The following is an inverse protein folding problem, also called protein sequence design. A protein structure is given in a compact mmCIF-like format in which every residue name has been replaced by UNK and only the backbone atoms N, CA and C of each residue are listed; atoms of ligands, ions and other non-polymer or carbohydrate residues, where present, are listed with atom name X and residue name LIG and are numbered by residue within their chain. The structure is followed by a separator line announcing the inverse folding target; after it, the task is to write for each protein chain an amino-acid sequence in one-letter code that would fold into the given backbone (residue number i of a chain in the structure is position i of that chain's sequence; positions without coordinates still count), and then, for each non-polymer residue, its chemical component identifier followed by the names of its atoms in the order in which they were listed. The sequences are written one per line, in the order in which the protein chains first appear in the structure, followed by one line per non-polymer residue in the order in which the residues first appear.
data_IF_547241240049
#
_entry.id   IF_547241240049
#
_cell.length_a   1.000
_cell.length_b   1.000
_cell.length_c   1.000
_cell.angle_alpha   90.00
_cell.angle_beta   90.00
_cell.angle_gamma   90.00
#
_symmetry.space_group_name_H-M   'P 1'
#
loop_
_entity.id
_entity.type
_entity.pdbx_description
1 polymer ?
#
# COMPACT_ATOMS: atom_id res chain seq x y z
N UNK A 1 6.61 2.58 -20.92
CA UNK A 1 5.23 2.31 -21.83
C UNK A 1 5.58 0.38 -21.59
N UNK A 2 4.21 0.28 -20.70
CA UNK A 2 3.73 -1.25 -20.29
C UNK A 2 4.39 -1.87 -20.94
N UNK A 3 4.26 -1.75 -21.99
CA UNK A 3 4.33 -2.91 -23.35
C UNK A 3 5.67 -3.29 -23.73
N UNK A 4 6.93 -2.17 -23.89
CA UNK A 4 8.34 -2.47 -23.41
C UNK A 4 8.52 -3.00 -22.39
N UNK A 5 8.10 -2.94 -20.87
CA UNK A 5 8.22 -3.19 -19.64
C UNK A 5 8.02 -5.19 -19.96
N UNK A 6 6.88 -5.54 -20.68
CA UNK A 6 6.31 -6.88 -20.47
C UNK A 6 7.40 -7.40 -21.76
N UNK A 7 7.23 -6.64 -22.87
CA UNK A 7 9.16 -7.21 -23.48
C UNK A 7 10.27 -7.86 -23.26
N UNK A 8 10.61 -6.57 -22.42
CA UNK A 8 12.13 -6.23 -21.79
C UNK A 8 12.13 -7.62 -20.23
N UNK A 9 10.81 -8.04 -19.84
CA UNK A 9 10.64 -9.23 -18.97
C UNK A 9 10.86 -10.48 -19.93
N UNK A 10 10.61 -10.28 -21.11
CA UNK A 10 10.80 -11.92 -21.71
C UNK A 10 12.11 -12.07 -22.33
N UNK A 11 12.26 -10.82 -23.04
CA UNK A 11 13.85 -11.16 -23.09
C UNK A 11 14.99 -10.93 -22.24
N UNK A 12 15.37 -10.38 -21.22
CA UNK A 12 15.89 -10.46 -20.33
C UNK A 12 15.83 -11.62 -19.05
N UNK A 13 14.40 -11.87 -18.75
CA UNK A 13 14.13 -12.84 -18.09
C UNK A 13 14.76 -12.65 -16.65
N UNK A 14 14.58 -11.88 -15.55
CA UNK A 14 15.26 -11.26 -14.34
C UNK A 14 14.62 -12.53 -13.34
N UNK A 15 15.60 -13.07 -12.69
CA UNK A 15 15.56 -13.58 -11.43
C UNK A 15 15.17 -12.86 -10.07
N UNK A 16 15.44 -11.53 -10.45
CA UNK A 16 14.72 -10.72 -8.92
C UNK A 16 13.91 -9.74 -9.58
N UNK A 17 12.93 -8.97 -9.02
CA UNK A 17 12.15 -7.65 -9.53
C UNK A 17 11.62 -7.04 -8.04
N UNK A 18 12.04 -5.87 -8.58
CA UNK A 18 11.99 -4.55 -7.72
C UNK A 18 10.94 -4.06 -8.35
N UNK A 19 9.88 -3.75 -7.27
CA UNK A 19 8.58 -2.88 -8.20
C UNK A 19 8.02 -2.65 -7.01
N UNK A 20 7.13 -1.03 -7.44
CA UNK A 20 6.53 -0.22 -6.50
C UNK A 20 5.10 -1.30 -6.50
N UNK A 21 4.11 -0.60 -5.76
CA UNK A 21 2.99 -1.29 -5.35
C UNK A 21 2.02 -1.01 -6.27
N UNK A 22 1.89 0.29 -6.61
CA UNK A 22 0.96 1.18 -8.11
C UNK A 22 1.07 0.04 -9.04
N UNK A 23 2.58 -0.65 -9.48
CA UNK A 23 1.96 -1.82 -10.69
C UNK A 23 1.59 -3.14 -10.53
N UNK A 24 1.85 -3.34 -9.38
CA UNK A 24 1.45 -4.39 -8.71
C UNK A 24 -0.15 -4.70 -8.46
N UNK A 25 -0.71 -3.32 -8.24
CA UNK A 25 -1.92 -3.47 -7.50
C UNK A 25 -2.67 -2.99 -9.03
N UNK A 26 -2.07 -2.46 -10.27
CA UNK A 26 -2.93 -2.54 -11.41
C UNK A 26 -3.24 -3.52 -11.91
N UNK A 27 -1.92 -4.33 -12.03
CA UNK A 27 -2.02 -5.74 -12.24
C UNK A 27 -3.31 -6.34 -11.86
N UNK A 28 -3.27 -6.66 -10.59
CA UNK A 28 -4.63 -7.21 -9.53
C UNK A 28 -5.88 -6.84 -9.73
N UNK A 29 -5.73 -4.95 -9.67
CA UNK A 29 -7.60 -4.56 -10.00
C UNK A 29 -7.84 -4.69 -11.36
N UNK A 30 -7.04 -4.23 -12.47
CA UNK A 30 -7.13 -4.42 -14.30
C UNK A 30 -7.56 -5.71 -14.60
N UNK A 31 -6.19 -6.88 -14.09
CA UNK A 31 -6.21 -8.03 -14.63
C UNK A 31 -6.60 -9.10 -14.24
N UNK A 32 -6.68 -9.03 -12.95
CA UNK A 32 -7.31 -10.25 -12.20
C UNK A 32 -8.25 -10.04 -11.04
N UNK A 33 -8.99 -9.20 -10.87
CA UNK A 33 -10.32 -9.03 -10.12
C UNK A 33 -10.84 -9.23 -11.00
N UNK A 34 -11.22 -8.65 -12.01
CA UNK A 34 -12.28 -8.63 -12.89
C UNK A 34 -12.34 -10.04 -13.16
N UNK A 35 -11.53 -11.22 -13.61
CA UNK A 35 -11.62 -12.44 -14.04
C UNK A 35 -12.09 -13.58 -12.58
N UNK A 36 -11.92 -13.13 -11.45
CA UNK A 36 -11.73 -13.85 -9.92
C UNK A 36 -13.55 -13.08 -9.38
N UNK A 37 -13.76 -11.75 -9.54
CA UNK A 37 -15.44 -11.67 -9.75
C UNK A 37 -16.08 -12.25 -10.12
N UNK A 38 -15.96 -12.66 -11.32
CA UNK A 38 -17.00 -13.21 -12.09
C UNK A 38 -18.22 -14.27 -11.24
N UNK A 39 -19.16 -14.38 -11.47
CA UNK A 39 -20.20 -15.17 -10.30
C UNK A 39 -19.65 -16.86 -11.14
N UNK A 40 -19.52 -17.39 -12.10
CA UNK A 40 -18.78 -18.73 -12.28
C UNK A 40 -17.76 -18.91 -11.76
N UNK A 41 -16.89 -17.90 -11.67
CA UNK A 41 -15.84 -17.80 -10.82
C UNK A 41 -15.94 -18.43 -9.56
N UNK A 42 -16.29 -17.70 -8.80
CA UNK A 42 -16.87 -17.33 -7.68
C UNK A 42 -17.22 -18.71 -7.08
N UNK A 43 -18.21 -19.38 -7.79
CA UNK A 43 -18.54 -20.97 -7.35
C UNK A 43 -17.43 -21.88 -7.89
N UNK A 44 -16.72 -21.74 -8.66
CA UNK A 44 -15.47 -22.67 -8.91
C UNK A 44 -14.01 -22.48 -8.13
N UNK A 45 -13.91 -21.35 -7.36
CA UNK A 45 -13.31 -20.84 -6.04
C UNK A 45 -13.33 -22.08 -5.14
N UNK A 46 -14.91 -21.99 -4.40
CA UNK A 46 -15.67 -22.55 -3.23
C UNK A 46 -14.90 -24.11 -3.42
N UNK A 47 -14.97 -24.62 -5.02
CA UNK A 47 -14.65 -26.61 -4.67
C UNK A 47 -12.87 -26.41 -4.49
N UNK A 48 -13.35 -27.08 -3.56
CA UNK A 48 -11.27 -27.30 -3.23
C UNK A 48 -10.42 -27.56 -4.51
N UNK A 49 -10.51 -28.52 -5.26
CA UNK A 49 -9.48 -29.26 -5.95
C UNK A 49 -9.41 -28.18 -7.48
N UNK A 50 -10.63 -27.67 -7.68
CA UNK A 50 -10.72 -26.90 -8.79
C UNK A 50 -10.34 -25.47 -8.30
N UNK A 51 -10.02 -24.88 -7.16
CA UNK A 51 -9.93 -23.80 -6.68
C UNK A 51 -7.99 -23.74 -6.44
N UNK A 52 -7.43 -25.03 -6.62
CA UNK A 52 -6.27 -25.14 -6.16
C UNK A 52 -5.44 -25.00 -7.64
N UNK A 53 -6.10 -25.90 -8.68
CA UNK A 53 -5.76 -25.42 -10.07
C UNK A 53 -5.83 -24.17 -10.96
N UNK A 54 -6.93 -23.68 -10.61
CA UNK A 54 -7.34 -21.83 -10.86
C UNK A 54 -6.21 -21.20 -10.34
N UNK A 55 -5.68 -20.65 -9.01
CA UNK A 55 -4.46 -20.45 -8.58
C UNK A 55 -3.34 -20.73 -8.91
N UNK A 56 -3.22 -21.68 -9.28
CA UNK A 56 -1.98 -22.43 -10.04
C UNK A 56 -1.80 -21.56 -11.36
N UNK A 57 -2.78 -21.94 -11.67
CA UNK A 57 -3.12 -21.69 -13.49
C UNK A 57 -2.53 -19.53 -13.60
N UNK A 58 -3.22 -19.20 -12.56
CA UNK A 58 -3.04 -17.01 -12.62
C UNK A 58 -1.63 -17.25 -12.01
N UNK A 59 -0.95 -17.68 -11.16
CA UNK A 59 0.12 -17.69 -11.03
C UNK A 59 1.29 -17.81 -12.04
N UNK A 60 0.91 -18.93 -12.56
CA UNK A 60 1.85 -19.32 -13.43
C UNK A 60 1.98 -18.37 -15.29
N UNK A 61 0.36 -17.38 -15.29
CA UNK A 61 0.40 -16.66 -16.24
C UNK A 61 1.25 -15.64 -15.82
N UNK A 62 1.11 -15.18 -14.21
CA UNK A 62 1.64 -13.67 -13.76
C UNK A 62 3.44 -13.75 -13.85
N UNK A 63 3.92 -15.48 -13.25
CA UNK A 63 5.12 -15.69 -13.65
C UNK A 63 6.09 -15.78 -15.13
N UNK A 64 5.08 -16.27 -15.75
CA UNK A 64 5.16 -16.13 -17.86
C UNK A 64 5.83 -14.77 -18.11
N UNK A 65 4.39 -13.75 -17.30
CA UNK A 65 4.56 -12.02 -17.79
C UNK A 65 5.90 -11.47 -17.50
N UNK A 66 6.37 -11.99 -16.37
CA UNK A 66 7.43 -11.86 -15.72
C UNK A 66 8.44 -12.34 -16.31
N UNK A 67 8.65 -12.69 -17.72
CA UNK A 67 9.89 -13.75 -17.97
C UNK A 67 9.83 -15.16 -17.75
N UNK A 68 9.27 -15.44 -16.85
CA UNK A 68 9.18 -16.80 -16.35
C UNK A 68 10.48 -17.65 -15.62
N UNK A 69 11.49 -16.59 -15.13
CA UNK A 69 12.84 -17.17 -14.63
C UNK A 69 12.56 -16.57 -12.77
N UNK A 70 11.60 -15.55 -12.46
CA UNK A 70 11.76 -15.10 -11.75
C UNK A 70 11.64 -16.03 -10.11
N UNK A 71 12.67 -15.48 -8.92
CA UNK A 71 12.69 -16.28 -7.88
C UNK A 71 11.92 -15.75 -6.89
N UNK A 72 11.99 -14.21 -7.13
CA UNK A 72 11.48 -12.90 -6.38
C UNK A 72 10.72 -12.16 -6.52
N UNK A 73 10.10 -11.69 -6.50
CA UNK A 73 9.12 -10.01 -6.35
C UNK A 73 9.22 -9.21 -4.70
N UNK A 74 9.96 -8.54 -5.14
CA UNK A 74 10.33 -7.14 -4.08
C UNK A 74 9.02 -6.00 -4.24
N UNK A 75 8.68 -5.99 -3.64
CA UNK A 75 7.41 -5.03 -3.36
C UNK A 75 8.24 -4.21 -2.34
N UNK A 76 8.15 -2.57 -2.83
CA UNK A 76 8.05 -1.82 -1.74
C UNK A 76 8.19 -0.22 -2.22
N UNK A 77 8.53 0.68 -1.24
CA UNK A 77 8.52 2.56 -1.20
C UNK A 77 7.17 2.97 -1.17
N UNK A 78 6.15 2.27 -1.32
CA UNK A 78 5.19 2.75 -0.27
C UNK A 78 4.15 1.79 0.16
N UNK A 79 2.99 1.48 0.77
CA UNK A 79 1.95 0.94 1.21
C UNK A 79 1.34 -0.01 0.24
N UNK A 80 1.81 -1.27 0.57
CA UNK A 80 1.23 -2.48 -0.25
C UNK A 80 -0.08 -2.69 -0.41
N UNK A 81 -1.42 -2.67 -1.33
CA UNK A 81 -2.49 -3.04 -0.75
C UNK A 81 -2.88 -4.40 -0.53
N UNK A 82 -3.70 -4.29 0.94
CA UNK A 82 -4.12 -5.86 1.51
C UNK A 82 -4.71 -6.55 1.22
N UNK A 83 -5.94 -6.27 -0.04
CA UNK A 83 -6.47 -7.44 -0.66
C UNK A 83 -5.69 -7.68 -2.00
N UNK A 84 -4.65 -6.95 -2.47
CA UNK A 84 -4.20 -7.28 -3.56
C UNK A 84 -3.31 -8.66 -2.32
N UNK A 85 -2.56 -8.20 -1.48
CA UNK A 85 -1.67 -8.61 -1.20
C UNK A 85 -2.40 -9.82 -0.53
N UNK A 86 -3.55 -10.05 0.16
CA UNK A 86 -4.20 -11.76 -0.04
C UNK A 86 -4.39 -12.40 -0.81
N UNK A 87 -4.61 -11.36 -2.08
CA UNK A 87 -4.83 -12.89 -2.98
C UNK A 87 -3.19 -13.19 -3.53
N UNK A 88 -1.92 -12.45 -3.69
CA UNK A 88 -0.80 -13.07 -3.85
C UNK A 88 -0.86 -14.10 -3.02
N UNK A 89 -0.75 -14.28 -1.67
CA UNK A 89 -0.97 -15.14 -0.46
C UNK A 89 -1.30 -15.69 -1.00
N UNK A 90 -2.65 -15.81 -1.49
CA UNK A 90 -3.69 -17.09 -2.04
C UNK A 90 -3.12 -17.64 -3.36
N UNK A 91 -2.79 -17.47 -3.97
CA UNK A 91 -1.94 -18.23 -5.19
C UNK A 91 -0.74 -18.48 -4.81
N UNK A 92 0.07 -18.11 -4.24
CA UNK A 92 1.02 -18.50 -3.32
C UNK A 92 2.21 -17.58 -4.35
N UNK A 93 1.84 -16.43 -4.69
CA UNK A 93 3.22 -15.58 -5.16
C UNK A 93 4.09 -15.82 -4.70
N UNK A 94 5.58 -15.60 -5.26
CA UNK A 94 6.85 -15.92 -4.52
C UNK A 94 7.18 -13.76 -4.71
N UNK A 95 6.37 -13.17 -3.30
CA UNK A 95 6.72 -12.06 -3.38
C UNK A 95 7.14 -11.41 -1.92
N UNK A 96 7.56 -10.71 -1.51
CA UNK A 96 8.02 -10.10 -0.26
C UNK A 96 7.87 -8.53 -0.35
N UNK A 97 7.61 -8.34 0.75
CA UNK A 97 7.46 -6.59 1.17
C UNK A 97 8.46 -6.03 1.78
N UNK A 98 9.15 -4.80 1.48
CA UNK A 98 10.28 -4.01 1.82
C UNK A 98 10.05 -2.87 2.52
N UNK A 99 10.31 -1.90 3.63
CA UNK A 99 10.43 -1.13 3.97
C UNK A 99 12.01 -0.05 3.48
N UNK A 100 12.00 1.00 3.35
CA UNK A 100 12.82 1.94 3.64
C UNK A 100 13.21 3.20 3.18
N UNK A 101 14.07 4.16 3.22
CA UNK A 101 13.85 5.57 3.18
C UNK A 101 15.02 5.80 2.33
N UNK A 102 15.31 6.99 2.19
CA UNK A 102 16.76 7.49 1.04
C UNK A 102 17.89 7.54 2.22
N UNK A 103 17.20 8.11 3.29
CA UNK A 103 17.99 8.54 4.78
C UNK A 103 18.70 7.22 5.13
N UNK A 104 18.46 6.32 5.03
CA UNK A 104 19.18 4.77 5.41
C UNK A 104 19.89 3.81 4.35
N UNK A 105 19.88 4.25 3.44
CA UNK A 105 20.51 3.57 2.26
C UNK A 105 20.33 2.80 1.32
N UNK A 106 18.79 2.36 1.12
CA UNK A 106 17.90 2.77 1.40
C UNK A 106 17.05 1.54 2.03
N UNK A 107 17.93 0.36 2.53
CA UNK A 107 16.55 -0.63 3.17
C UNK A 107 16.72 -0.45 4.50
N UNK A 108 15.72 -0.62 5.02
CA UNK A 108 15.67 -1.14 6.78
C UNK A 108 15.17 -2.05 6.99
N UNK A 109 14.05 -2.63 6.47
CA UNK A 109 13.68 -4.32 6.49
C UNK A 109 12.98 -4.58 5.33
N UNK A 110 13.32 -6.21 5.79
CA UNK A 110 12.82 -7.14 4.45
C UNK A 110 12.93 -8.42 5.19
N UNK A 111 12.44 -9.34 4.53
CA UNK A 111 12.35 -10.67 4.61
C UNK A 111 11.93 -11.55 3.41
N UNK A 112 12.61 -12.81 3.19
CA UNK A 112 12.46 -13.49 1.69
C UNK A 112 10.82 -13.73 1.52
N UNK A 113 10.25 -14.01 0.48
CA UNK A 113 9.57 -14.47 0.55
C UNK A 113 8.57 -16.06 1.06
N UNK A 114 9.69 -16.74 1.79
CA UNK A 114 9.64 -18.23 2.07
C UNK A 114 8.77 -18.10 3.52
N UNK A 115 9.46 -16.30 4.25
CA UNK A 115 9.33 -16.00 5.90
C UNK A 115 8.54 -15.06 5.66
N UNK A 116 8.35 -13.69 4.82
CA UNK A 116 7.34 -12.99 4.61
C UNK A 116 5.98 -13.33 5.22
N UNK A 117 5.42 -12.48 5.99
CA UNK A 117 4.32 -12.60 6.54
C UNK A 117 3.25 -11.45 5.83
N UNK A 118 1.88 -11.88 6.27
CA UNK A 118 0.90 -10.63 5.47
C UNK A 118 1.20 -9.56 6.07
N UNK A 119 0.80 -8.38 5.54
CA UNK A 119 0.83 -7.17 5.83
C UNK A 119 2.75 -6.72 6.74
N UNK A 120 3.49 -7.24 6.37
CA UNK A 120 4.92 -7.09 6.89
C UNK A 120 5.40 -6.71 5.74
N UNK A 121 6.40 -5.91 6.62
CA UNK A 121 7.81 -5.45 5.71
C UNK A 121 8.68 -6.25 6.12
N UNK A 122 8.95 -7.38 6.84
CA UNK A 122 9.98 -8.04 7.60
C UNK A 122 10.74 -7.99 8.27
N UNK A 123 11.72 -8.07 8.77
CA UNK A 123 12.49 -7.93 10.00
C UNK A 123 13.82 -7.24 9.38
N UNK A 124 14.35 -6.05 11.01
CA UNK A 124 15.37 -5.59 10.91
C UNK A 124 16.44 -6.19 10.08
N UNK A 125 17.70 -5.62 8.57
CA UNK A 125 18.21 -5.68 7.69
C UNK A 125 19.43 -5.94 9.42
N UNK A 126 20.59 -6.68 9.28
CA UNK A 126 21.80 -7.04 10.36
C UNK A 126 22.57 -5.59 10.50
N UNK A 127 22.44 -4.63 9.67
CA UNK A 127 23.16 -3.54 9.57
C UNK A 127 22.18 -2.37 10.45
N UNK A 128 21.13 -2.46 10.77
CA UNK A 128 20.11 -1.30 11.31
C UNK A 128 19.71 -2.23 13.07
N UNK A 129 19.34 -1.24 14.01
CA UNK A 129 18.38 -1.49 15.17
C UNK A 129 16.94 -0.94 14.54
N UNK A 130 15.72 -1.60 14.95
CA UNK A 130 14.57 -0.78 15.29
C UNK A 130 13.80 -0.64 16.23
N UNK A 131 13.72 0.23 16.81
CA UNK A 131 12.83 0.42 17.95
C UNK A 131 11.69 1.09 17.58
N UNK A 132 10.37 0.55 18.42
CA UNK A 132 8.96 1.38 18.49
C UNK A 132 8.96 2.42 19.55
N UNK A 133 8.91 4.08 19.24
CA UNK A 133 8.68 4.64 20.44
C UNK A 133 7.29 4.55 21.30
N UNK A 134 6.84 3.60 21.61
CA UNK A 134 5.62 3.11 22.35
C UNK A 134 5.76 2.54 23.66
N UNK A 135 4.93 2.63 24.61
CA UNK A 135 5.04 1.69 25.57
C UNK A 135 4.97 0.17 25.24
N UNK A 136 4.51 -0.36 24.51
CA UNK A 136 4.40 -1.71 24.31
C UNK A 136 4.57 -1.72 22.61
N UNK A 137 5.54 -2.32 22.28
CA UNK A 137 5.76 -2.03 20.84
C UNK A 137 4.75 -3.15 20.03
N UNK A 138 4.20 -3.86 20.40
CA UNK A 138 4.03 -4.91 20.03
C UNK A 138 2.40 -5.12 19.60
N UNK A 139 1.90 -4.11 20.64
CA UNK A 139 0.63 -3.70 20.42
C UNK A 139 0.47 -2.09 20.43
N UNK A 140 0.72 -1.70 21.02
CA UNK A 140 0.64 0.01 20.67
C UNK A 140 1.70 0.81 19.67
N UNK A 141 0.84 1.39 18.86
CA UNK A 141 1.66 1.65 17.40
C UNK A 141 2.73 3.05 17.96
N UNK A 142 3.20 3.29 17.79
CA UNK A 142 4.45 4.30 18.00
C UNK A 142 5.52 4.82 17.08
N UNK A 143 6.30 5.54 16.55
CA UNK A 143 7.30 6.01 15.87
C UNK A 143 8.47 4.92 15.53
N UNK A 144 8.21 4.93 14.50
CA UNK A 144 9.53 3.70 13.79
C UNK A 144 10.52 4.48 14.20
N UNK A 145 12.33 3.97 15.58
CA UNK A 145 13.04 5.03 14.79
C UNK A 145 14.14 3.92 14.84
N UNK A 146 15.14 4.21 14.28
CA UNK A 146 16.37 3.60 13.37
C UNK A 146 17.85 4.11 14.13
N UNK A 147 18.66 2.78 14.25
CA UNK A 147 20.14 2.65 14.50
C UNK A 147 20.84 2.58 13.70
N UNK A 148 21.99 2.85 13.56
CA UNK A 148 22.90 1.89 12.49
C UNK A 148 23.40 2.19 11.41
N UNK A 149 24.94 1.42 10.83
CA UNK A 149 25.70 1.66 10.27
C UNK A 149 25.36 2.65 8.12
N UNK A 150 24.19 1.94 8.12
CA UNK A 150 23.51 2.60 6.81
C UNK A 150 22.52 3.90 7.09
N UNK A 151 22.38 4.67 8.61
CA UNK A 151 21.65 5.64 8.59
C UNK A 151 22.48 6.85 7.96
N UNK A 152 22.11 7.74 7.49
CA UNK A 152 22.32 8.88 6.83
C UNK A 152 23.46 9.34 8.19
N UNK A 153 24.64 10.13 7.60
CA UNK A 153 25.54 11.56 8.11
C UNK A 153 24.50 12.48 8.52
N UNK A 154 23.66 12.98 7.60
CA UNK A 154 22.65 14.01 8.05
C UNK A 154 22.33 14.73 6.62
N UNK A 155 21.32 15.90 6.45
CA UNK A 155 20.85 16.51 6.00
C UNK A 155 21.97 17.39 4.79
N UNK A 156 22.71 17.45 3.71
CA UNK A 156 23.24 18.08 3.06
C UNK A 156 23.22 19.76 4.02
N UNK A 157 24.29 20.32 3.82
CA UNK A 157 24.29 22.16 4.61
C UNK A 157 22.97 22.25 5.18
N UNK A 158 22.20 20.99 5.87
CA UNK A 158 20.90 21.58 6.51
C UNK A 158 21.58 20.80 8.13
N UNK A 159 22.09 21.25 9.24
CA UNK A 159 22.26 20.93 10.68
C UNK A 159 20.73 20.98 11.32
N UNK A 160 20.06 22.01 10.91
CA UNK A 160 18.51 22.29 11.64
C UNK A 160 17.80 20.88 11.64
N UNK A 161 17.65 20.51 10.15
CA UNK A 161 16.74 19.94 9.64
C UNK A 161 17.14 18.05 10.39
N UNK A 162 18.47 17.95 10.10
CA UNK A 162 19.00 17.21 10.84
C UNK A 162 19.70 16.52 11.85
N UNK A 163 19.76 17.51 13.01
CA UNK A 163 19.03 17.71 14.43
C UNK A 163 17.77 17.11 14.62
N UNK A 164 16.55 17.56 13.94
CA UNK A 164 15.20 17.47 14.03
C UNK A 164 15.05 15.77 13.81
N UNK A 165 15.70 15.40 13.21
CA UNK A 165 15.31 13.79 13.02
C UNK A 165 16.71 12.70 12.74
N UNK A 166 17.80 13.19 13.82
CA UNK A 166 18.84 12.64 14.52
C UNK A 166 19.15 12.75 15.95
N UNK A 167 18.67 11.81 17.00
CA UNK A 167 18.92 12.38 18.17
C UNK A 167 20.43 12.21 17.99
N UNK A 168 21.04 12.95 19.44
CA UNK A 168 22.69 12.45 19.69
C UNK A 168 23.26 11.33 20.27
N UNK A 169 22.34 10.56 20.52
CA UNK A 169 22.57 9.11 20.78
C UNK A 169 22.66 8.29 19.66
N UNK A 170 22.33 8.95 18.31
CA UNK A 170 22.51 8.14 17.11
C UNK A 170 20.85 7.48 16.64
N UNK A 171 19.78 7.63 17.16
CA UNK A 171 18.73 7.51 16.71
C UNK A 171 18.01 8.39 15.82
N UNK A 172 17.60 7.84 14.52
CA UNK A 172 16.62 8.57 13.21
C UNK A 172 15.14 8.38 13.70
N UNK A 173 14.37 9.25 13.71
CA UNK A 173 13.07 9.71 13.73
C UNK A 173 12.85 9.15 11.95
N UNK A 174 11.78 8.61 11.62
CA UNK A 174 11.68 8.26 10.48
C UNK A 174 10.28 8.83 9.89
N UNK A 175 9.34 9.43 11.00
CA UNK A 175 8.09 9.77 10.49
C UNK A 175 7.36 8.77 10.46
N UNK A 176 7.17 7.25 9.89
CA UNK A 176 6.63 6.81 9.88
C UNK A 176 6.31 5.53 11.25
N UNK A 177 4.58 5.26 11.19
CA UNK A 177 4.08 4.69 12.53
C UNK A 177 4.12 3.26 12.14
N UNK A 178 3.78 2.20 13.33
CA UNK A 178 4.44 0.96 13.02
C UNK A 178 4.30 0.44 14.36
N UNK A 179 4.10 -1.00 14.32
CA UNK A 179 4.36 -2.08 15.25
C UNK A 179 5.23 -2.99 15.01
N UNK A 180 6.10 -3.77 16.23
CA UNK A 180 7.20 -4.95 15.80
C UNK A 180 6.33 -5.85 16.72
N UNK A 181 5.82 -7.31 16.02
CA UNK A 181 5.42 -8.36 16.65
C UNK A 181 7.01 -8.77 17.41
N UNK A 182 6.29 -9.98 18.26
CA UNK A 182 7.33 -10.81 19.06
C UNK A 182 8.53 -11.74 18.48
N UNK A 183 8.09 -11.82 16.66
CA UNK A 183 9.45 -12.78 16.30
C UNK A 183 9.86 -11.49 15.65
N UNK A 184 9.44 -10.39 15.86
CA UNK A 184 10.75 -9.02 15.37
C UNK A 184 10.01 -8.58 13.52
N UNK A 185 9.12 -9.00 13.49
CA UNK A 185 8.61 -8.65 12.14
C UNK A 185 7.86 -6.82 12.65
N UNK A 186 8.17 -6.33 11.37
CA UNK A 186 7.64 -4.69 11.44
C UNK A 186 6.27 -4.61 10.85
N UNK A 187 5.01 -3.73 11.39
CA UNK A 187 3.68 -3.49 10.57
C UNK A 187 3.82 -2.01 10.22
N UNK A 188 3.73 -1.66 9.28
CA UNK A 188 3.85 -0.25 9.13
C UNK A 188 2.48 0.83 8.98
N UNK A 189 2.01 1.44 9.72
CA UNK A 189 0.49 1.83 9.64
C UNK A 189 0.19 2.63 9.38
N UNK A 190 0.91 4.03 9.20
CA UNK A 190 1.04 4.77 8.38
C UNK A 190 2.04 6.06 8.68
N UNK A 191 1.77 7.50 8.14
CA UNK A 191 2.83 8.42 8.77
C UNK A 191 2.54 9.47 9.69
N UNK A 192 3.07 9.85 10.70
CA UNK A 192 2.35 10.49 11.43
C UNK A 192 2.25 11.82 11.47
N UNK A 193 2.81 12.73 10.36
CA UNK A 193 2.11 13.65 9.48
C UNK A 193 0.59 13.53 8.95
N UNK A 194 0.47 12.21 8.51
CA UNK A 194 -0.69 12.01 8.15
C UNK A 194 -2.00 11.79 8.58
N UNK A 195 -1.64 11.43 9.69
CA UNK A 195 -2.15 10.60 10.82
C UNK A 195 -3.40 11.40 11.14
N UNK A 196 -4.82 11.27 11.11
CA UNK A 196 -6.21 11.76 11.49
C UNK A 196 -6.59 11.72 12.75
N UNK A 197 -7.01 12.62 13.89
CA UNK A 197 -7.62 12.55 15.41
C UNK A 197 -8.65 11.95 14.51
N UNK A 198 -9.36 10.87 14.85
CA UNK A 198 -11.14 10.69 14.95
C UNK A 198 -11.62 11.22 16.22
N UNK A 199 -12.99 11.29 15.90
CA UNK A 199 -13.65 12.11 17.28
C UNK A 199 -13.74 11.64 18.60
N UNK A 200 -13.39 10.20 18.61
CA UNK A 200 -13.79 9.27 19.44
C UNK A 200 -12.14 9.35 20.31
N UNK A 201 -11.07 10.25 19.71
CA UNK A 201 -9.56 10.72 20.48
C UNK A 201 -8.64 9.50 19.54
N UNK A 202 -9.57 7.96 18.72
CA UNK A 202 -8.88 7.22 18.08
C UNK A 202 -7.88 7.48 17.19
N UNK A 203 -6.71 6.93 16.36
CA UNK A 203 -5.48 7.24 15.61
C UNK A 203 -6.19 6.82 14.64
N UNK A 204 -6.19 7.48 13.03
CA UNK A 204 -6.78 6.60 11.74
C UNK A 204 -5.69 7.27 10.80
N UNK A 205 -5.51 5.71 10.31
CA UNK A 205 -4.61 6.16 9.37
C UNK A 205 -5.73 6.02 7.52
N UNK A 206 -5.25 7.25 7.12
CA UNK A 206 -6.20 7.19 6.10
C UNK A 206 -5.65 6.46 4.83
N UNK A 207 -4.13 6.17 4.84
CA UNK A 207 -4.03 5.07 3.77
C UNK A 207 -4.89 3.66 4.48
N UNK A 208 -5.38 3.42 5.24
CA UNK A 208 -6.05 1.94 5.63
C UNK A 208 -7.34 2.44 5.08
N UNK A 209 -7.96 3.43 4.67
CA UNK A 209 -9.12 3.83 4.08
C UNK A 209 -8.96 4.05 2.46
N UNK A 210 -7.71 4.43 2.08
CA UNK A 210 -8.21 4.67 0.94
C UNK A 210 -7.75 3.44 0.23
N UNK A 211 -6.83 2.50 0.72
CA UNK A 211 -6.65 1.22 0.10
C UNK A 211 -7.94 0.24 -0.17
N UNK A 212 -8.55 0.44 0.95
CA UNK A 212 -10.25 0.04 0.73
C UNK A 212 -10.93 0.46 -0.47
N UNK A 213 -10.64 1.74 -0.66
CA UNK A 213 -11.28 3.17 -1.66
C UNK A 213 -11.02 2.74 -3.17
N UNK A 214 -9.67 2.72 -2.90
CA UNK A 214 -8.62 1.98 -4.49
C UNK A 214 -9.40 1.09 -4.78
N UNK A 215 -9.32 -0.34 -4.29
CA UNK A 215 -10.25 -1.26 -4.84
C UNK A 215 -11.18 -1.51 -5.82
N UNK A 216 -12.00 -0.40 -5.61
CA UNK A 216 -13.33 -0.02 -6.79
C UNK A 216 -12.74 -0.06 -8.09
N UNK A 217 -13.74 -0.47 -8.72
CA UNK A 217 -13.20 -0.09 -10.20
C UNK A 217 -13.52 1.27 -10.87
N UNK A 218 -14.26 1.91 -10.20
CA UNK A 218 -14.87 3.43 -11.12
C UNK A 218 -13.72 4.08 -9.99
N UNK A 219 -13.02 3.99 -9.30
CA UNK A 219 -11.86 5.06 -8.46
C UNK A 219 -10.60 4.34 -8.94
N UNK A 220 -9.86 5.83 -9.75
CA UNK A 220 -8.66 5.86 -10.09
C UNK A 220 -7.93 6.27 -8.95
N UNK A 221 -8.07 7.34 -8.32
CA UNK A 221 -7.19 7.05 -6.75
C UNK A 221 -8.14 8.06 -5.83
N UNK A 222 -8.08 8.10 -4.43
CA UNK A 222 -8.68 8.65 -3.62
C UNK A 222 -7.58 9.33 -2.35
N UNK A 223 -7.66 10.09 -1.62
CA UNK A 223 -7.43 11.01 -0.38
C UNK A 223 -8.82 10.93 0.49
N UNK A 224 -8.35 10.36 1.49
CA UNK A 224 -8.74 10.56 2.82
C UNK A 224 -8.44 11.56 3.50
N UNK A 225 -9.36 12.47 3.90
CA UNK A 225 -9.09 13.97 5.10
C UNK A 225 -10.16 14.41 6.07
N UNK A 226 -10.13 15.06 6.82
CA UNK A 226 -11.09 15.20 7.97
C UNK A 226 -11.32 16.71 7.50
N UNK A 227 -12.78 17.01 7.72
CA UNK A 227 -13.43 18.04 7.53
C UNK A 227 -14.34 18.31 8.90
N UNK A 228 -14.23 18.70 9.36
CA UNK A 228 -15.21 19.54 10.38
C UNK A 228 -15.33 18.23 11.19
N UNK A 229 -14.34 17.50 11.98
CA UNK A 229 -14.34 16.10 12.60
C UNK A 229 -14.75 15.38 11.67
N UNK A 230 -15.47 15.00 10.41
CA UNK A 230 -15.15 13.81 9.59
C UNK A 230 -14.92 13.55 8.69
N UNK A 231 -14.69 12.01 8.42
CA UNK A 231 -13.88 11.42 7.25
C UNK A 231 -14.51 11.86 5.93
N UNK A 232 -13.88 12.64 4.98
CA UNK A 232 -14.30 12.59 3.62
C UNK A 232 -13.13 12.07 2.49
N UNK A 233 -13.58 11.77 1.72
CA UNK A 233 -13.25 10.77 0.69
C UNK A 233 -12.99 11.73 -0.60
N UNK A 234 -11.42 12.24 -1.03
CA UNK A 234 -11.49 13.25 -2.54
C UNK A 234 -11.30 11.90 -3.50
N UNK A 235 -12.16 11.60 -4.26
CA UNK A 235 -12.10 10.53 -5.49
C UNK A 235 -11.98 11.01 -6.59
N UNK A 236 -10.83 10.61 -7.12
CA UNK A 236 -10.53 10.91 -8.98
C UNK A 236 -10.96 9.72 -9.22
N UNK A 237 -12.28 9.85 -10.19
CA UNK A 237 -12.72 8.95 -11.33
C UNK A 237 -12.10 7.99 -11.83
N UNK A 238 -12.06 6.90 -12.16
CA UNK A 238 -11.37 5.99 -13.90
C UNK A 238 -12.35 6.81 -14.63
N UNK A 239 -11.65 7.85 -15.28
CA UNK A 239 -12.78 8.11 -16.25
C UNK A 239 -12.76 7.30 -17.73
N UNK A 240 -11.86 6.67 -17.77
CA UNK A 240 -11.90 5.33 -18.92
C UNK A 240 -12.93 4.52 -18.49
N UNK A 241 -13.02 3.79 -17.88
CA UNK A 241 -14.19 2.51 -17.27
C UNK A 241 -15.30 3.41 -17.42
N UNK A 242 -15.35 5.20 -16.85
CA UNK A 242 -17.23 5.33 -16.78
C UNK A 242 -17.19 5.80 -18.29
N UNK A 243 -16.48 6.16 -19.24
CA UNK A 243 -16.57 6.04 -20.69
C UNK A 243 -16.91 4.95 -21.33
N UNK A 244 -15.98 3.69 -20.93
CA UNK A 244 -16.60 2.61 -21.76
C UNK A 244 -18.04 1.67 -21.19
N UNK A 245 -18.74 2.47 -19.93
CA UNK A 245 -19.85 2.00 -19.24
C UNK A 245 -21.30 2.73 -19.91
N UNK A 246 -20.80 3.91 -20.00
CA UNK A 246 -21.61 4.96 -20.35
C UNK A 246 -22.34 5.39 -19.19
N UNK A 247 -21.67 5.58 -18.27
CA UNK A 247 -21.82 6.45 -16.68
C UNK A 247 -21.71 8.16 -16.96
N UNK A 248 -23.26 8.51 -16.97
CA UNK A 248 -22.60 10.07 -16.49
C UNK A 248 -22.17 11.02 -15.27
N UNK A 249 -22.20 11.71 -15.08
CA UNK A 249 -22.11 12.31 -13.81
C UNK A 249 -22.92 12.04 -13.09
N UNK A 250 -24.23 12.23 -13.29
CA UNK A 250 -25.61 11.44 -12.34
C UNK A 250 -25.26 10.55 -11.72
N UNK A 251 -25.17 9.20 -13.02
CA UNK A 251 -24.50 7.91 -12.74
C UNK A 251 -23.49 7.78 -11.39
N UNK A 252 -22.38 8.78 -11.59
CA UNK A 252 -21.26 8.70 -11.01
C UNK A 252 -21.35 8.58 -9.73
N UNK A 253 -22.34 9.55 -9.13
CA UNK A 253 -22.36 10.61 -7.67
C UNK A 253 -23.85 9.27 -6.60
N UNK A 254 -24.26 8.45 -8.01
CA UNK A 254 -24.80 7.31 -7.08
C UNK A 254 -24.22 6.44 -6.96
N UNK A 255 -23.42 5.72 -7.59
CA UNK A 255 -22.33 4.97 -7.87
C UNK A 255 -21.39 5.02 -6.45
N UNK A 256 -20.98 5.98 -6.64
CA UNK A 256 -19.76 6.48 -5.85
C UNK A 256 -20.01 6.51 -4.22
N UNK A 257 -21.76 7.14 -3.75
CA UNK A 257 -23.06 6.36 -2.53
C UNK A 257 -22.80 5.15 -2.18
N UNK A 258 -22.81 4.34 -3.40
CA UNK A 258 -22.84 2.76 -3.59
C UNK A 258 -21.54 2.36 -2.59
N UNK A 259 -20.21 3.06 -3.22
CA UNK A 259 -19.32 2.16 -2.71
C UNK A 259 -18.88 2.92 -1.52
N UNK A 260 -19.49 3.88 -0.73
CA UNK A 260 -19.36 4.13 -0.34
C UNK A 260 -19.55 3.68 1.17
N UNK A 261 -20.82 3.18 1.38
CA UNK A 261 -21.74 2.64 2.11
C UNK A 261 -20.57 1.34 1.89
N UNK A 262 -20.12 0.35 0.75
CA UNK A 262 -19.61 -0.95 1.19
C UNK A 262 -18.18 -0.89 1.36
N UNK A 263 -17.91 0.34 1.53
CA UNK A 263 -16.02 0.61 2.23
C UNK A 263 -16.65 0.61 3.58
N UNK A 264 -17.69 1.74 4.23
CA UNK A 264 -17.85 1.33 5.61
C UNK A 264 -18.22 -0.04 6.03
N UNK A 265 -19.21 -0.64 5.13
CA UNK A 265 -19.19 -2.06 5.92
C UNK A 265 -18.02 -2.65 6.02
N UNK A 266 -16.55 -2.35 5.70
CA UNK A 266 -15.42 -3.24 5.39
C UNK A 266 -14.45 -2.43 6.24
N UNK A 267 -14.97 -1.27 7.12
CA UNK A 267 -14.15 -0.38 8.12
C UNK A 267 -14.91 -0.63 9.53
N UNK A 268 -13.69 -0.57 10.26
CA UNK A 268 -14.51 -0.24 12.14
C UNK A 268 -15.21 0.77 11.24
N UNK A 269 -15.99 1.32 12.56
CA UNK A 269 -17.19 2.39 12.35
C UNK A 269 -16.46 4.16 12.66
N UNK A 270 -15.78 3.24 13.69
CA UNK A 270 -14.47 4.79 14.06
C UNK A 270 -13.84 5.77 12.60
N UNK A 271 -13.98 4.82 11.50
CA UNK A 271 -13.06 5.15 10.11
C UNK A 271 -14.39 5.26 9.00
N UNK A 272 -15.27 5.16 9.70
CA UNK A 272 -16.27 5.30 8.77
C UNK A 272 -16.76 6.87 7.85
N UNK A 273 -16.74 6.78 6.53
CA UNK A 273 -16.20 7.87 5.68
C UNK A 273 -17.76 8.63 5.76
N UNK A 274 -17.86 10.10 6.28
CA UNK A 274 -19.30 10.63 5.83
C UNK A 274 -19.81 10.61 4.35
N UNK A 275 -18.64 10.94 3.46
CA UNK A 275 -18.96 11.41 1.94
C UNK A 275 -18.19 11.30 1.09
N UNK A 276 -18.99 10.76 -0.08
CA UNK A 276 -17.30 11.23 -1.04
C UNK A 276 -17.81 12.61 -2.10
N UNK A 277 -16.92 12.72 -2.45
CA UNK A 277 -16.20 13.77 -3.34
C UNK A 277 -15.86 13.86 -4.25
N UNK A 278 -15.80 14.14 -5.43
CA UNK A 278 -15.49 14.12 -6.78
C UNK A 278 -14.20 14.93 -6.81
N UNK A 279 -13.57 14.67 -6.82
CA UNK A 279 -11.89 15.61 -7.44
C UNK A 279 -11.60 15.78 -8.90
N UNK A 280 -11.68 16.96 -9.48
CA UNK A 280 -11.62 17.19 -10.67
C UNK A 280 -10.75 16.85 -11.59
N UNK A 281 -9.31 16.31 -10.95
CA UNK A 281 -7.92 16.27 -11.61
C UNK A 281 -7.71 15.09 -11.21
N UNK A 282 -6.42 14.65 -11.78
CA UNK A 282 -5.36 14.20 -10.70
C UNK A 282 -4.48 14.90 -9.81
N UNK A 283 -4.34 14.02 -8.43
CA UNK A 283 -3.79 14.31 -7.05
C UNK A 283 -2.21 15.25 -7.83
N UNK A 284 -1.88 15.60 -7.08
CA UNK A 284 -0.41 16.16 -7.41
C UNK A 284 0.61 15.07 -6.71
N UNK A 285 1.64 14.53 -7.40
CA UNK A 285 2.66 13.41 -6.78
C UNK A 285 4.10 13.83 -7.12
N UNK A 286 4.42 13.20 -5.76
CA UNK A 286 5.58 13.26 -5.87
C UNK A 286 6.47 12.52 -7.27
N UNK A 287 7.68 12.76 -7.01
CA UNK A 287 8.38 12.13 -8.33
C UNK A 287 8.44 10.01 -8.08
N UNK A 288 7.93 9.67 -6.53
CA UNK A 288 7.74 8.51 -6.29
C UNK A 288 6.07 7.81 -6.45
N UNK A 289 5.61 8.46 -7.47
CA UNK A 289 3.96 8.57 -7.54
C UNK A 289 2.99 8.85 -6.41
N UNK A 290 3.21 9.16 -5.05
CA UNK A 290 3.13 9.32 -4.18
C UNK A 290 2.31 10.28 -4.23
N UNK A 291 0.71 10.77 -3.73
CA UNK A 291 0.11 11.63 -3.54
C UNK A 291 0.47 12.73 -2.60
N UNK A 292 0.58 13.91 -3.08
CA UNK A 292 1.29 14.91 -1.81
C UNK A 292 -0.25 15.36 -1.40
N UNK A 293 -0.41 14.38 0.02
CA UNK A 293 -1.53 14.75 0.67
C UNK A 293 -1.65 15.86 1.69
N UNK A 294 -0.75 17.36 1.86
CA UNK A 294 -0.94 18.22 2.33
C UNK A 294 -1.44 19.45 1.34
N UNK A 295 -1.61 19.13 0.36
CA UNK A 295 -1.99 20.15 -0.54
C UNK A 295 -3.75 19.99 -0.81
N UNK A 296 -4.42 19.16 -0.02
CA UNK A 296 -5.85 18.34 0.15
C UNK A 296 -6.26 18.81 1.47
N UNK A 297 -5.42 18.47 2.41
CA UNK A 297 -5.76 19.37 4.20
C UNK A 297 -6.09 20.67 4.40
N UNK A 298 -6.97 20.69 4.98
CA UNK A 298 -7.07 22.25 4.95
C UNK A 298 -6.51 22.34 6.73
N UNK A 299 -6.02 23.57 6.72
CA UNK A 299 -5.69 23.94 7.88
C UNK A 299 -6.69 24.51 9.00
#
# INVERSE_FOLDING_TARGET
SPHILIQAFKEIRPRLILSVPLVIEKIYKYQLLPVISKPVMKVLLKIPGIKNILFKKVREKLETSFGGNFKELVIGGAAFNADAEKFFRKIRMRYAVGYGMTECGPLISYDGWRTARLGSCGKSVDTLEIKIDSPDPANVVGEIMLRGANVMLGYYKNEKATKEVIEEDGWMHTGDLGVIDKDGYLFIRGRSKDMLLGPSGKNIYPEEIESVINNYKYVAESVVISEDDKLVGLIYPDHETLRKEGIGEDGLAALLDTIRKDVNNRLPDYMAVTKFRVHPEEFVKTPKKSIKRYLYMKD
#
